data_IF_607785050089
#
_entry.id   IF_607785050089
#
_cell.length_a   1.000
_cell.length_b   1.000
_cell.length_c   1.000
_cell.angle_alpha   90.00
_cell.angle_beta   90.00
_cell.angle_gamma   90.00
#
_symmetry.space_group_name_H-M   'P 1'
#
loop_
_entity.id
_entity.type
_entity.pdbx_description
1 polymer ?
#
# COMPACT_ATOMS: atom_id res chain seq x y z
N UNK A 1 -13.70 -28.34 14.41
CA UNK A 1 -13.58 -27.61 13.22
C UNK A 1 -13.81 -26.00 14.15
N UNK A 2 -13.26 -25.26 13.35
CA UNK A 2 -12.65 -24.19 13.77
C UNK A 2 -12.31 -23.49 12.82
N UNK A 3 -12.96 -21.93 12.45
CA UNK A 3 -12.64 -21.94 10.84
C UNK A 3 -11.57 -20.52 11.14
N UNK A 4 -10.24 -21.22 9.48
CA UNK A 4 -9.77 -20.21 8.88
C UNK A 4 -8.68 -19.04 9.66
N UNK A 5 -7.27 -19.21 9.64
CA UNK A 5 -6.59 -18.16 8.56
C UNK A 5 -6.63 -16.69 9.08
N UNK A 6 -6.09 -16.14 9.70
CA UNK A 6 -5.60 -14.88 9.13
C UNK A 6 -3.75 -15.05 9.49
N UNK A 7 -3.28 -14.80 7.98
CA UNK A 7 -1.96 -14.99 8.10
C UNK A 7 -2.05 -13.20 8.62
N UNK A 8 -1.68 -12.78 9.75
CA UNK A 8 -0.94 -11.96 10.40
C UNK A 8 0.54 -11.82 9.58
N UNK A 9 1.01 -11.02 8.86
CA UNK A 9 2.23 -10.73 8.93
C UNK A 9 2.32 -9.65 9.68
N UNK A 10 3.15 -10.97 11.04
CA UNK A 10 3.32 -9.99 12.40
C UNK A 10 4.80 -8.78 11.71
N UNK A 11 4.52 -8.20 11.47
CA UNK A 11 5.80 -6.85 11.46
C UNK A 11 5.18 -5.54 10.91
N UNK A 12 5.31 -4.37 11.79
CA UNK A 12 5.08 -3.17 10.84
C UNK A 12 5.75 -2.73 9.92
N UNK A 13 4.75 -2.44 9.00
CA UNK A 13 5.02 -2.64 7.31
C UNK A 13 5.18 -1.19 7.12
N UNK A 14 6.36 -0.72 7.28
CA UNK A 14 6.62 0.73 7.23
C UNK A 14 6.72 0.98 5.53
N UNK A 15 5.65 1.58 5.10
CA UNK A 15 5.07 1.89 4.10
C UNK A 15 6.24 3.13 3.36
N UNK A 16 6.98 2.48 1.93
CA UNK A 16 8.06 3.26 1.32
C UNK A 16 7.25 4.68 0.40
N UNK A 17 7.08 5.06 0.85
CA UNK A 17 6.29 6.45 0.36
C UNK A 17 6.60 7.54 -0.88
N UNK A 18 8.05 7.28 -0.94
CA UNK A 18 8.78 7.78 -2.28
C UNK A 18 8.60 6.80 -3.42
N UNK A 19 9.30 5.35 -2.87
CA UNK A 19 8.36 4.27 -4.06
C UNK A 19 7.08 4.51 -4.31
N UNK A 20 6.27 4.56 -3.53
CA UNK A 20 4.70 4.85 -3.87
C UNK A 20 4.41 5.73 -4.65
N UNK A 21 5.14 7.24 -4.55
CA UNK A 21 4.76 7.93 -4.97
C UNK A 21 5.54 8.18 -7.12
N UNK A 22 6.21 7.77 -6.92
CA UNK A 22 7.32 7.29 -8.07
C UNK A 22 6.24 6.36 -8.76
N UNK A 23 5.58 5.22 -7.99
CA UNK A 23 4.61 4.24 -8.78
C UNK A 23 3.25 5.25 -9.27
N UNK A 24 2.88 5.79 -8.67
CA UNK A 24 2.06 6.87 -9.11
C UNK A 24 2.39 7.94 -10.12
N UNK A 25 3.37 8.40 -10.04
CA UNK A 25 3.14 9.35 -11.26
C UNK A 25 3.78 8.29 -12.31
N UNK A 26 4.60 7.40 -12.11
CA UNK A 26 4.77 6.31 -13.31
C UNK A 26 3.19 5.86 -13.93
N UNK A 27 2.65 5.52 -13.36
CA UNK A 27 0.82 5.43 -13.92
C UNK A 27 0.36 6.57 -14.23
N UNK A 28 0.62 7.54 -14.35
CA UNK A 28 0.19 8.80 -14.90
C UNK A 28 -0.92 8.92 -13.81
N UNK A 29 -1.05 8.32 -12.66
CA UNK A 29 -2.13 9.01 -11.87
C UNK A 29 -1.40 9.92 -10.68
N UNK A 30 -2.79 10.93 -10.28
CA UNK A 30 -2.60 12.01 -8.73
C UNK A 30 -3.07 10.84 -7.66
N UNK A 31 -2.37 11.54 -6.43
CA UNK A 31 -2.86 11.15 -5.32
C UNK A 31 -4.15 10.73 -5.02
N UNK A 32 -4.97 11.54 -5.61
CA UNK A 32 -6.85 12.06 -5.55
C UNK A 32 -7.49 10.45 -6.31
N UNK A 33 -6.89 10.43 -7.41
CA UNK A 33 -7.35 9.37 -8.13
C UNK A 33 -7.51 8.18 -7.50
N UNK A 34 -5.86 7.38 -6.90
CA UNK A 34 -5.65 6.41 -6.14
C UNK A 34 -6.60 6.85 -4.89
N UNK A 35 -6.86 7.81 -4.19
CA UNK A 35 -7.37 7.94 -2.96
C UNK A 35 -8.70 7.59 -3.53
N UNK A 36 -9.54 7.67 -4.45
CA UNK A 36 -10.78 7.52 -5.41
C UNK A 36 -10.94 5.98 -5.53
N UNK A 37 -9.68 5.31 -5.97
CA UNK A 37 -10.02 4.18 -6.46
C UNK A 37 -9.68 2.64 -5.11
N UNK A 38 -9.14 3.30 -4.47
CA UNK A 38 -9.19 2.77 -2.61
C UNK A 38 -10.37 2.76 -2.09
N UNK A 39 -11.18 3.68 -2.58
CA UNK A 39 -12.60 4.25 -1.71
C UNK A 39 -11.66 4.60 -0.42
N UNK A 40 -11.37 5.42 -0.04
CA UNK A 40 -10.10 6.39 0.89
C UNK A 40 -10.34 7.94 0.72
N UNK A 41 -10.91 8.57 1.35
CA UNK A 41 -10.26 9.99 1.33
C UNK A 41 -9.12 10.42 1.05
N UNK A 42 -9.07 11.41 0.58
CA UNK A 42 -7.61 12.29 0.16
C UNK A 42 -6.64 12.53 1.60
N UNK A 43 -7.18 12.80 3.00
CA UNK A 43 -6.63 12.51 4.43
C UNK A 43 -6.40 11.08 4.51
N UNK A 44 -7.00 10.20 4.42
CA UNK A 44 -6.82 8.99 4.66
C UNK A 44 -5.62 8.44 3.57
N UNK A 45 -5.41 8.35 2.72
CA UNK A 45 -4.30 8.47 1.98
C UNK A 45 -3.42 9.05 2.24
N UNK A 46 -3.14 10.18 2.62
CA UNK A 46 -2.40 11.41 3.49
C UNK A 46 -2.03 10.65 5.03
N UNK A 47 -2.11 10.33 5.47
CA UNK A 47 -2.41 9.38 6.98
C UNK A 47 -1.71 8.04 6.39
N UNK A 48 -1.73 7.25 5.60
CA UNK A 48 -1.30 5.94 5.19
C UNK A 48 0.27 6.20 4.63
N UNK A 49 0.40 7.35 3.47
CA UNK A 49 1.12 8.14 2.78
C UNK A 49 2.30 8.76 3.84
N UNK A 50 1.91 9.04 5.07
CA UNK A 50 3.06 9.37 6.37
C UNK A 50 3.27 8.30 7.20
N UNK A 51 3.10 7.09 6.77
CA UNK A 51 3.49 5.87 7.80
C UNK A 51 2.47 6.07 9.55
N UNK A 52 1.18 6.61 9.48
CA UNK A 52 0.18 7.38 10.57
C UNK A 52 -0.66 5.86 10.68
N UNK A 53 -0.77 5.53 9.69
CA UNK A 53 -1.81 4.22 9.34
C UNK A 53 -1.05 3.11 8.58
N UNK A 54 -1.54 1.80 8.23
CA UNK A 54 -0.94 1.15 7.92
C UNK A 54 -2.08 0.79 6.41
N UNK A 55 -1.87 0.33 5.21
CA UNK A 55 -2.31 -0.14 4.11
C UNK A 55 -3.17 -1.51 4.27
N UNK A 56 -4.23 -1.63 4.37
CA UNK A 56 -5.07 -2.98 4.19
C UNK A 56 -4.79 -3.73 3.09
N UNK A 57 -4.69 -5.01 3.30
CA UNK A 57 -4.54 -6.25 2.08
C UNK A 57 -5.41 -6.01 0.70
N UNK A 58 -6.64 -5.18 1.06
CA UNK A 58 -7.43 -5.04 0.05
C UNK A 58 -7.16 -4.21 -1.02
N UNK A 59 -6.36 -2.88 -0.09
CA UNK A 59 -6.37 -1.40 -0.96
C UNK A 59 -4.59 -1.55 -1.16
N UNK A 60 -3.55 -2.53 -0.74
CA UNK A 60 -2.88 -3.20 -1.51
C UNK A 60 -2.89 -4.23 -2.47
N UNK A 61 -3.45 -4.41 -2.77
CA UNK A 61 -4.50 -5.82 -3.57
C UNK A 61 -5.25 -4.59 -5.09
N UNK A 62 -5.42 -3.71 -4.39
CA UNK A 62 -6.32 -2.30 -5.44
C UNK A 62 -4.88 -1.41 -6.44
N UNK A 63 -4.16 -0.91 -5.55
CA UNK A 63 -2.65 -0.54 -5.98
C UNK A 63 -1.98 -0.97 -7.16
N UNK A 64 -1.83 -2.76 -6.42
CA UNK A 64 -1.46 -3.18 -7.70
C UNK A 64 -1.92 -3.47 -8.68
N UNK A 65 -3.53 -3.29 -8.90
CA UNK A 65 -3.69 -3.37 -10.07
C UNK A 65 -3.74 -2.36 -10.92
N UNK A 66 -4.30 -0.81 -10.11
CA UNK A 66 -4.23 0.28 -10.22
C UNK A 66 -3.23 0.90 -11.02
N UNK A 67 -1.88 0.64 -10.14
CA UNK A 67 -0.05 0.49 -11.05
C UNK A 67 0.38 0.20 -11.46
N UNK A 68 -0.65 -0.87 -12.03
CA UNK A 68 0.10 -2.13 -12.57
C UNK A 68 1.57 -2.60 -12.28
N UNK A 69 1.87 -2.46 -11.10
CA UNK A 69 2.92 -2.83 -10.74
C UNK A 69 3.77 -4.54 -10.37
N UNK A 70 4.50 -4.63 -10.69
CA UNK A 70 5.53 -5.70 -10.96
C UNK A 70 5.69 -6.33 -9.31
N UNK A 71 5.54 -7.94 -8.69
CA UNK A 71 6.07 -7.91 -7.71
C UNK A 71 7.24 -7.16 -6.78
N UNK A 72 8.27 -7.50 -7.28
CA UNK A 72 9.57 -6.31 -7.29
C UNK A 72 9.22 -5.14 -7.09
N UNK A 73 8.91 -4.18 -7.74
CA UNK A 73 8.26 -3.13 -6.93
C UNK A 73 7.16 -2.91 -6.13
N UNK A 74 6.00 -3.52 -5.74
CA UNK A 74 5.20 -3.84 -4.63
C UNK A 74 6.31 -4.20 -3.62
N UNK A 75 6.88 -5.48 -3.81
CA UNK A 75 8.06 -5.43 -2.49
C UNK A 75 9.00 -4.03 -2.18
N UNK A 76 9.44 -3.32 -2.72
CA UNK A 76 10.01 -1.73 -2.78
C UNK A 76 9.27 -0.70 -2.09
N UNK A 77 7.74 -1.00 -2.23
CA UNK A 77 6.62 -0.16 -1.49
C UNK A 77 6.16 -0.39 -0.45
N UNK A 78 5.84 -1.73 -0.52
CA UNK A 78 5.33 -2.33 1.20
C UNK A 78 6.03 -3.49 1.99
N UNK A 79 7.35 -3.71 1.11
CA UNK A 79 8.37 -4.42 1.88
C UNK A 79 9.26 -3.73 2.96
N UNK A 80 9.18 -3.42 4.49
CA UNK A 80 9.80 -3.04 4.97
C UNK A 80 10.51 -4.09 6.13
N UNK A 81 11.73 -4.59 5.74
CA UNK A 81 12.16 -5.28 6.54
C UNK A 81 12.35 -5.18 8.49
N UNK A 82 11.52 -5.61 8.83
CA UNK A 82 12.17 -5.58 10.52
C UNK A 82 13.47 -6.19 10.42
N UNK A 83 14.45 -5.28 10.57
CA UNK A 83 15.52 -5.42 11.28
C UNK A 83 15.54 -4.96 13.02
N UNK A 84 15.54 -6.25 13.31
CA UNK A 84 15.88 -6.66 15.20
C UNK A 84 14.47 -6.21 16.06
#
# INVERSE_FOLDING_TARGET
MHVEKTATWGGECMTNTVELEIAIIRAGLRKKQVAEALGITKEGLRLKMNNKTEFTASEIATLYKLLNLNFESQQKIFFTQSVE
#
